data_IF_572685666559
#
_entry.id   IF_572685666559
#
_cell.length_a   1.000
_cell.length_b   1.000
_cell.length_c   1.000
_cell.angle_alpha   90.00
_cell.angle_beta   90.00
_cell.angle_gamma   90.00
#
_symmetry.space_group_name_H-M   'P 1'
#
loop_
_entity.id
_entity.type
_entity.pdbx_description
1 polymer ?
#
# COMPACT_ATOMS: atom_id res chain seq x y z
N UNK A 1 -4.46 3.87 10.64
CA UNK A 1 -4.43 4.20 9.28
C UNK A 1 -4.28 5.58 9.21
N UNK A 2 -3.87 6.36 8.55
CA UNK A 2 -3.73 7.79 8.32
C UNK A 2 -4.64 8.52 7.56
N UNK A 3 -5.16 9.59 7.69
CA UNK A 3 -6.05 10.33 6.75
C UNK A 3 -6.01 11.97 6.55
N UNK A 4 -5.42 12.13 5.54
CA UNK A 4 -5.14 14.17 5.84
C UNK A 4 -5.85 14.66 5.02
N UNK A 5 -6.34 15.67 5.23
CA UNK A 5 -7.23 16.71 4.86
C UNK A 5 -5.64 17.99 3.94
N UNK A 6 -6.67 18.07 2.77
CA UNK A 6 -5.78 18.92 1.82
C UNK A 6 -4.74 18.55 1.13
N UNK A 7 -4.00 17.12 1.65
CA UNK A 7 -3.35 16.35 1.07
C UNK A 7 -3.78 15.37 0.04
N UNK A 8 -3.13 15.71 -1.53
CA UNK A 8 -2.93 14.94 -2.63
C UNK A 8 -2.06 13.57 -2.79
N UNK A 9 -2.10 12.70 -3.57
CA UNK A 9 -1.43 11.57 -3.50
C UNK A 9 0.27 11.95 -3.55
N UNK A 10 0.78 12.86 -4.16
CA UNK A 10 2.25 12.89 -4.29
C UNK A 10 2.66 13.49 -2.43
N UNK A 11 1.86 14.05 -2.05
CA UNK A 11 2.50 14.62 -0.38
C UNK A 11 2.04 13.48 0.05
N UNK A 12 0.85 12.51 0.07
CA UNK A 12 0.66 11.24 1.02
C UNK A 12 1.97 10.03 0.26
N UNK A 13 2.60 10.29 -0.58
CA UNK A 13 3.69 9.20 -0.77
C UNK A 13 4.56 9.60 -0.17
N UNK A 14 5.15 11.01 -0.14
CA UNK A 14 5.88 11.89 0.71
C UNK A 14 5.97 11.03 2.17
N UNK A 15 4.41 11.74 2.75
CA UNK A 15 4.46 11.18 4.15
C UNK A 15 4.57 9.76 4.24
N UNK A 16 4.29 8.66 3.11
CA UNK A 16 4.38 7.55 3.96
C UNK A 16 5.64 7.15 3.60
N UNK A 17 6.36 7.32 2.73
CA UNK A 17 8.56 7.45 2.75
C UNK A 17 8.73 7.66 4.08
N UNK A 18 8.64 9.20 4.71
CA UNK A 18 8.92 9.81 5.66
C UNK A 18 8.46 8.87 7.23
N UNK A 19 7.28 8.38 6.85
CA UNK A 19 6.82 8.12 8.31
C UNK A 19 7.82 6.06 7.93
N UNK A 20 7.77 5.39 7.54
CA UNK A 20 8.31 4.37 7.37
C UNK A 20 9.30 4.26 7.45
N UNK A 21 10.53 5.27 7.12
CA UNK A 21 11.82 5.49 6.99
C UNK A 21 12.59 5.57 8.73
N UNK A 22 11.51 7.05 9.02
CA UNK A 22 11.34 7.16 10.43
C UNK A 22 11.54 6.03 11.50
N UNK A 23 10.50 4.83 11.15
CA UNK A 23 10.36 3.70 12.01
C UNK A 23 11.45 3.02 11.80
N UNK A 24 11.47 2.42 10.62
CA UNK A 24 13.06 1.78 10.26
C UNK A 24 13.74 1.88 10.87
N UNK A 25 14.26 3.57 10.73
CA UNK A 25 15.54 4.35 11.62
C UNK A 25 15.40 3.92 13.52
N UNK A 26 13.89 3.90 13.62
CA UNK A 26 13.90 3.96 15.46
C UNK A 26 14.08 2.55 15.62
N UNK A 27 13.81 1.61 14.80
CA UNK A 27 14.25 0.08 14.96
C UNK A 27 15.65 0.14 15.01
N UNK A 28 16.31 0.34 14.27
CA UNK A 28 17.45 0.20 13.95
C UNK A 28 18.43 0.82 15.19
N UNK A 29 18.17 1.78 15.06
CA UNK A 29 18.85 3.07 16.08
C UNK A 29 18.42 2.08 17.82
N UNK A 30 17.43 1.20 17.89
CA UNK A 30 16.88 1.49 19.50
C UNK A 30 16.91 -0.39 20.26
N UNK A 31 16.70 -1.39 18.90
CA UNK A 31 16.32 -2.98 19.05
C UNK A 31 17.59 -3.73 18.27
N UNK A 32 19.07 -3.22 18.09
CA UNK A 32 19.86 -3.47 18.04
C UNK A 32 20.19 -5.36 18.67
N UNK A 33 20.02 -5.15 20.06
CA UNK A 33 19.80 -6.24 20.83
C UNK A 33 18.87 -7.60 20.03
N UNK A 34 17.54 -7.32 20.21
CA UNK A 34 16.52 -8.07 19.34
C UNK A 34 17.05 -8.09 17.90
N UNK A 35 17.16 -7.55 17.01
CA UNK A 35 17.61 -7.88 15.48
C UNK A 35 18.71 -9.02 15.67
N UNK A 36 19.67 -9.25 16.59
CA UNK A 36 20.72 -9.81 17.17
C UNK A 36 20.21 -10.93 17.55
N UNK A 37 19.20 -11.33 17.73
CA UNK A 37 18.32 -12.54 18.61
C UNK A 37 17.93 -13.48 17.57
N UNK A 38 17.25 -12.28 16.45
CA UNK A 38 16.84 -12.63 15.35
C UNK A 38 17.56 -13.25 14.09
N UNK A 39 18.36 -12.72 14.50
CA UNK A 39 19.46 -12.96 13.31
C UNK A 39 19.22 -12.13 12.28
N UNK A 40 18.62 -11.14 12.25
CA UNK A 40 18.17 -10.02 11.03
C UNK A 40 19.56 -9.16 10.90
N UNK A 41 19.86 -9.30 9.43
CA UNK A 41 20.87 -8.73 9.10
C UNK A 41 20.41 -6.94 9.11
N UNK A 42 20.88 -5.86 9.89
CA UNK A 42 20.57 -4.72 9.96
C UNK A 42 20.82 -3.79 8.29
N UNK A 43 21.40 -4.29 7.46
CA UNK A 43 22.36 -3.95 6.46
C UNK A 43 20.87 -3.90 5.51
N UNK A 44 20.25 -4.99 5.33
CA UNK A 44 18.77 -4.71 4.52
C UNK A 44 17.77 -3.82 5.14
N UNK A 45 18.00 -3.63 6.11
CA UNK A 45 17.04 -2.47 6.92
C UNK A 45 17.67 -0.77 6.23
N UNK A 46 18.90 -0.69 6.18
CA UNK A 46 19.51 1.00 6.22
C UNK A 46 19.23 1.08 5.07
N UNK A 47 19.18 0.82 3.96
CA UNK A 47 18.66 1.76 2.50
C UNK A 47 17.22 2.43 2.71
N UNK A 48 16.28 1.67 3.37
CA UNK A 48 14.73 2.62 4.34
C UNK A 48 14.94 3.41 4.59
N UNK A 49 15.83 3.81 5.77
CA UNK A 49 16.45 4.81 6.55
C UNK A 49 16.35 6.12 5.51
N UNK A 50 17.35 5.90 4.65
CA UNK A 50 17.45 7.08 3.36
C UNK A 50 16.35 7.60 2.64
N UNK A 51 15.31 6.89 2.26
CA UNK A 51 14.02 7.20 1.43
C UNK A 51 14.16 6.92 0.29
N UNK A 52 13.78 8.06 -1.21
CA UNK A 52 13.56 7.90 -2.17
C UNK A 52 13.06 6.42 -2.43
N UNK A 53 12.11 5.93 -2.23
CA UNK A 53 11.44 4.70 -2.62
C UNK A 53 11.11 5.17 -4.04
N UNK A 54 11.16 4.23 -4.63
CA UNK A 54 10.99 4.13 -6.17
C UNK A 54 9.39 4.14 -6.57
N UNK A 55 8.57 5.36 -7.59
CA UNK A 55 7.85 4.99 -7.57
C UNK A 55 7.50 4.58 -9.04
N UNK A 56 7.02 3.57 -9.18
CA UNK A 56 6.61 2.45 -10.44
C UNK A 56 5.22 2.61 -10.58
N UNK A 57 5.09 3.38 -11.75
CA UNK A 57 3.91 3.05 -12.71
C UNK A 57 2.94 1.56 -12.77
N UNK A 58 2.09 1.69 -12.12
CA UNK A 58 1.33 0.11 -12.57
C UNK A 58 1.50 -0.69 -13.96
N UNK A 59 1.37 0.17 -15.54
CA UNK A 59 1.78 -0.05 -16.39
C UNK A 59 3.66 -0.16 -17.04
N UNK A 60 4.48 0.29 -15.58
CA UNK A 60 5.83 0.18 -15.92
C UNK A 60 6.14 -1.29 -15.10
N UNK A 61 5.77 -1.48 -14.31
CA UNK A 61 5.32 -2.61 -13.17
C UNK A 61 5.32 -4.16 -13.98
N UNK A 62 3.74 -4.04 -14.62
CA UNK A 62 3.33 -4.76 -16.13
C UNK A 62 4.59 -5.36 -16.73
N UNK A 63 5.01 -4.13 -17.37
CA UNK A 63 6.14 -4.02 -18.35
C UNK A 63 6.88 -5.10 -17.57
N UNK A 64 7.74 -4.71 -16.55
CA UNK A 64 8.80 -5.85 -16.15
C UNK A 64 8.32 -6.82 -15.94
N UNK A 65 7.58 -7.37 -15.46
CA UNK A 65 6.83 -8.46 -15.70
C UNK A 65 6.72 -9.32 -16.60
N UNK A 66 6.33 -8.62 -17.47
CA UNK A 66 6.18 -9.34 -19.29
C UNK A 66 7.94 -9.65 -19.73
N UNK A 67 8.31 -8.51 -19.52
CA UNK A 67 10.01 -8.92 -20.06
C UNK A 67 10.78 -9.58 -19.09
N UNK A 68 10.21 -10.08 -17.67
CA UNK A 68 10.80 -11.07 -17.29
C UNK A 68 10.39 -12.63 -17.72
N UNK A 69 9.05 -12.24 -18.74
CA UNK A 69 8.50 -13.68 -19.70
C UNK A 69 7.57 -14.04 -18.43
N UNK A 70 6.57 -13.52 -17.81
CA UNK A 70 5.65 -13.76 -17.18
C UNK A 70 4.33 -13.44 -17.56
N UNK A 71 3.39 -14.71 -17.61
CA UNK A 71 2.28 -14.10 -18.18
C UNK A 71 1.41 -13.66 -17.14
N UNK A 72 1.48 -12.05 -17.28
CA UNK A 72 0.69 -11.10 -16.73
C UNK A 72 0.16 -10.17 -18.07
N UNK A 73 -1.29 -9.80 -17.23
CA UNK A 73 -1.99 -8.85 -18.40
C UNK A 73 -2.61 -7.83 -17.63
N UNK A 74 -2.28 -6.33 -18.27
CA UNK A 74 -2.78 -5.62 -17.97
C UNK A 74 -4.15 -5.43 -17.37
N UNK A 75 -4.48 -4.68 -16.40
CA UNK A 75 -6.12 -4.66 -15.35
C UNK A 75 -6.10 -6.25 -14.50
N UNK A 76 -5.23 -7.34 -14.48
CA UNK A 76 -4.85 -7.80 -13.91
C UNK A 76 -4.56 -7.17 -11.89
N UNK A 77 -4.30 -8.00 -11.36
CA UNK A 77 -3.99 -7.19 -9.78
C UNK A 77 -2.69 -8.30 -9.51
N UNK A 78 -1.80 -7.73 -8.52
CA UNK A 78 -0.47 -8.32 -8.61
C UNK A 78 -0.80 -9.36 -7.94
N UNK A 79 -0.43 -10.93 -7.76
CA UNK A 79 0.00 -11.28 -6.70
C UNK A 79 1.40 -11.44 -5.90
N UNK A 80 1.45 -11.88 -4.76
CA UNK A 80 2.25 -12.37 -4.27
C UNK A 80 3.24 -12.94 -4.63
N UNK A 81 3.68 -13.81 -6.02
CA UNK A 81 4.75 -13.98 -6.83
C UNK A 81 5.12 -12.94 -7.59
N UNK A 82 4.14 -11.73 -7.95
CA UNK A 82 4.39 -11.12 -8.80
C UNK A 82 4.72 -9.59 -7.98
N UNK A 83 4.40 -9.10 -6.95
CA UNK A 83 4.83 -8.71 -5.80
C UNK A 83 5.68 -9.31 -5.70
N UNK A 84 6.58 -10.24 -4.88
CA UNK A 84 7.87 -10.92 -4.68
C UNK A 84 9.11 -10.49 -6.19
N UNK A 85 8.41 -10.63 -7.08
CA UNK A 85 9.65 -10.36 -8.42
C UNK A 85 9.58 -9.14 -8.36
N UNK A 86 8.48 -7.94 -8.35
CA UNK A 86 9.30 -6.56 -8.14
C UNK A 86 9.88 -6.04 -7.15
N UNK A 87 9.57 -6.76 -5.71
CA UNK A 87 10.23 -6.36 -4.66
C UNK A 87 11.68 -6.52 -4.58
N UNK A 88 12.16 -8.28 -5.07
CA UNK A 88 13.76 -8.44 -5.02
C UNK A 88 14.42 -7.28 -6.39
N UNK A 89 14.12 -6.44 -7.15
CA UNK A 89 14.50 -5.58 -8.26
C UNK A 89 15.26 -4.45 -7.34
N UNK A 90 14.76 -4.12 -5.88
CA UNK A 90 14.83 -2.98 -5.12
C UNK A 90 15.87 -3.62 -3.56
N UNK A 91 16.92 -2.83 -3.29
CA UNK A 91 17.14 -2.19 -2.07
C UNK A 91 16.22 -2.39 -1.21
N UNK A 92 15.35 -1.27 -0.97
CA UNK A 92 14.20 -1.02 -0.39
C UNK A 92 12.70 -0.66 -0.80
N UNK A 93 11.95 -0.53 -0.08
CA UNK A 93 10.30 -0.44 -0.39
C UNK A 93 10.37 0.42 -1.83
N UNK A 94 9.58 -0.30 -2.36
CA UNK A 94 9.04 0.41 -4.16
C UNK A 94 7.36 0.79 -3.82
N UNK A 95 6.94 2.00 -3.99
CA UNK A 95 5.66 2.74 -4.24
C UNK A 95 5.23 1.54 -5.94
N UNK A 96 4.46 0.62 -5.87
CA UNK A 96 3.35 0.94 -7.74
C UNK A 96 2.30 1.72 -7.22
N UNK A 97 2.28 2.75 -8.17
CA UNK A 97 1.55 3.90 -8.16
C UNK A 97 0.22 3.55 -9.55
N UNK A 98 -0.78 4.11 -9.19
CA UNK A 98 -1.79 4.48 -10.73
C UNK A 98 -2.84 3.19 -11.10
N UNK A 99 -3.04 2.71 -10.06
CA UNK A 99 -3.79 0.92 -10.71
C UNK A 99 -4.92 1.48 -11.09
N UNK A 100 -5.04 0.06 -12.32
CA UNK A 100 -6.60 0.12 -13.10
C UNK A 100 -7.68 0.33 -12.02
N UNK A 101 -8.55 0.93 -12.36
CA UNK A 101 -10.13 1.40 -11.92
C UNK A 101 -11.26 0.06 -11.63
N UNK A 102 -10.15 -0.93 -12.56
CA UNK A 102 -11.27 -2.15 -12.27
C UNK A 102 -10.88 -3.09 -11.35
N UNK A 103 -9.69 -3.18 -10.62
CA UNK A 103 -9.65 -3.95 -9.53
C UNK A 103 -9.52 -3.40 -7.82
N UNK A 104 -9.31 -1.98 -8.19
CA UNK A 104 -9.41 -1.56 -6.83
C UNK A 104 -10.89 -0.40 -6.37
N UNK A 105 -11.31 -0.36 -4.65
CA UNK A 105 -12.22 0.62 -4.61
C UNK A 105 -12.96 1.57 -5.10
N UNK A 106 -14.20 1.79 -5.04
CA UNK A 106 -14.95 2.88 -5.40
C UNK A 106 -14.55 3.85 -4.83
N UNK A 107 -13.98 4.25 -3.57
CA UNK A 107 -13.64 5.62 -3.29
C UNK A 107 -12.55 6.69 -3.52
N UNK A 108 -11.41 5.23 -4.46
CA UNK A 108 -10.35 6.40 -4.84
C UNK A 108 -10.31 7.23 -5.85
N UNK A 109 -10.28 8.40 -6.29
CA UNK A 109 -10.14 9.38 -7.26
C UNK A 109 -9.63 8.90 -8.95
N UNK A 110 -9.68 9.30 -9.59
CA UNK A 110 -9.57 8.77 -10.85
C UNK A 110 -8.07 10.06 -11.21
N UNK A 111 -7.56 8.85 -11.79
CA UNK A 111 -6.17 9.28 -12.24
C UNK A 111 -6.88 10.72 -13.41
N UNK A 112 -6.72 12.22 -13.15
CA UNK A 112 -7.12 13.30 -14.40
C UNK A 112 -6.10 12.75 -15.81
N UNK A 113 -5.01 12.60 -15.65
CA UNK A 113 -4.53 12.06 -17.49
C UNK A 113 -4.99 11.18 -17.40
N UNK A 114 -5.25 9.93 -16.88
CA UNK A 114 -5.88 8.35 -17.51
C UNK A 114 -6.84 8.28 -16.86
N UNK A 115 -8.23 8.29 -17.05
CA UNK A 115 -9.17 7.87 -16.39
C UNK A 115 -9.64 6.52 -16.14
N UNK A 116 -8.61 5.48 -16.97
CA UNK A 116 -8.90 4.24 -16.61
C UNK A 116 -8.04 3.84 -15.50
N UNK A 117 -7.04 4.63 -14.79
CA UNK A 117 -6.57 4.24 -13.47
C UNK A 117 -7.09 5.38 -12.11
N UNK A 118 -6.93 4.99 -10.65
CA UNK A 118 -6.88 5.55 -9.76
C UNK A 118 -5.67 6.60 -9.62
N UNK A 119 -5.75 7.13 -8.92
CA UNK A 119 -4.52 8.19 -8.02
C UNK A 119 -4.52 7.13 -6.40
N UNK A 120 -4.15 6.01 -7.14
CA UNK A 120 -3.55 5.25 -5.45
C UNK A 120 -2.08 4.30 -5.19
N UNK A 121 -1.84 3.81 -4.50
CA UNK A 121 -0.05 3.47 -4.38
C UNK A 121 -0.14 2.29 -3.11
N UNK A 122 0.09 1.31 -3.65
CA UNK A 122 0.88 0.48 -2.48
C UNK A 122 2.64 0.25 -2.28
N UNK A 123 2.58 -0.11 -1.19
CA UNK A 123 4.37 0.17 -0.71
C UNK A 123 4.40 -1.39 -0.68
N UNK A 124 5.47 -2.10 -1.50
CA UNK A 124 5.94 -3.07 -1.57
C UNK A 124 7.44 -2.96 -0.74
N UNK A 125 6.99 -4.12 0.42
CA UNK A 125 8.22 -4.35 1.01
C UNK A 125 9.58 -5.34 0.70
N UNK A 126 10.97 -5.16 0.21
CA UNK A 126 11.77 -5.79 -0.24
C UNK A 126 11.97 -7.07 0.71
N UNK A 127 12.46 -8.19 -0.23
CA UNK A 127 13.14 -9.92 0.02
C UNK A 127 11.72 -10.67 0.11
N UNK A 128 10.33 -10.35 -1.43
CA UNK A 128 9.73 -10.89 -1.28
C UNK A 128 8.29 -10.78 0.00
N UNK A 129 8.32 -9.72 0.54
CA UNK A 129 7.44 -9.77 1.87
C UNK A 129 5.91 -8.81 1.42
N UNK A 130 5.88 -8.38 0.10
CA UNK A 130 4.53 -8.05 -0.69
C UNK A 130 4.40 -6.68 -0.03
N UNK A 131 2.87 -6.33 -0.51
CA UNK A 131 2.35 -5.08 0.30
C UNK A 131 2.29 -5.05 1.84
N UNK A 132 2.94 -4.23 2.12
CA UNK A 132 2.73 -3.44 3.55
C UNK A 132 1.81 -1.95 3.85
N UNK A 133 1.79 -0.97 2.73
CA UNK A 133 0.69 -0.47 2.91
C UNK A 133 -0.21 0.03 1.61
N UNK A 134 -1.26 0.40 1.93
CA UNK A 134 -2.06 0.50 0.74
C UNK A 134 -3.31 1.97 0.83
N UNK A 135 -2.71 2.95 -0.14
CA UNK A 135 -3.44 4.62 0.15
C UNK A 135 -3.66 4.50 -1.52
N UNK A 136 -4.98 5.77 -1.12
CA UNK A 136 -5.21 6.68 -1.85
C UNK A 136 -5.17 7.72 -1.85
N UNK A 137 -5.32 8.63 -2.91
CA UNK A 137 -6.22 9.90 -2.92
C UNK A 137 -7.94 9.36 -2.81
N UNK A 138 -8.49 10.18 -2.16
CA UNK A 138 -10.46 10.15 -2.24
C UNK A 138 -10.97 10.55 -3.24
N UNK A 139 -12.08 10.45 -4.03
CA UNK A 139 -12.92 11.28 -4.59
C UNK A 139 -13.74 11.86 -3.83
N UNK A 140 -13.23 13.48 -4.07
CA UNK A 140 -14.08 14.53 -3.89
C UNK A 140 -15.29 15.08 -4.13
N UNK A 141 -15.56 14.54 -5.24
CA UNK A 141 -16.76 15.01 -6.22
C UNK A 141 -18.02 14.41 -5.56
N UNK A 142 -18.72 14.75 -4.83
CA UNK A 142 -20.28 14.13 -5.02
C UNK A 142 -21.10 13.44 -5.64
N UNK A 143 -20.80 14.02 -7.48
CA UNK A 143 -21.61 13.03 -8.81
C UNK A 143 -20.63 11.83 -8.85
N UNK A 144 -19.55 12.30 -8.76
CA UNK A 144 -18.47 10.91 -9.32
C UNK A 144 -18.65 10.23 -8.52
N UNK A 145 -18.42 10.33 -6.95
CA UNK A 145 -18.56 9.40 -6.22
C UNK A 145 -19.87 8.72 -5.96
N UNK A 146 -20.70 9.14 -6.48
CA UNK A 146 -22.51 8.38 -6.34
C UNK A 146 -22.41 7.71 -7.24
N UNK A 147 -21.81 8.20 -8.74
CA UNK A 147 -22.10 7.03 -9.70
C UNK A 147 -21.03 6.00 -9.48
N UNK A 148 -19.62 6.18 -8.88
CA UNK A 148 -18.76 4.38 -8.49
C UNK A 148 -19.36 4.05 -7.69
N UNK A 149 -20.16 4.48 -6.35
CA UNK A 149 -20.82 3.40 -5.75
C UNK A 149 -22.37 2.51 -6.90
N UNK A 150 -22.81 3.33 -7.29
CA UNK A 150 -23.68 2.86 -8.51
C UNK A 150 -22.81 2.00 -8.85
N UNK A 151 -22.13 2.15 -9.95
CA UNK A 151 -21.21 0.83 -10.74
C UNK A 151 -20.35 0.15 -10.27
N UNK A 152 -20.37 0.02 -8.92
CA UNK A 152 -19.76 -1.05 -8.05
C UNK A 152 -20.97 -2.17 -7.22
N UNK A 153 -22.32 -1.92 -7.81
CA UNK A 153 -23.52 -2.61 -7.48
C UNK A 153 -23.94 -2.40 -5.93
N UNK A 154 -23.38 -1.11 -4.99
CA UNK A 154 -23.76 -0.89 -3.98
C UNK A 154 -24.73 0.11 -3.64
N UNK A 155 -25.48 -0.33 -2.70
CA UNK A 155 -26.58 0.63 -1.89
C UNK A 155 -26.47 2.04 -1.71
N UNK A 156 -26.78 2.85 -1.97
CA UNK A 156 -26.52 4.44 -1.91
C UNK A 156 -26.81 4.81 -0.23
N UNK A 157 -28.44 3.83 -0.27
CA UNK A 157 -28.55 4.60 1.30
C UNK A 157 -27.47 4.00 2.52
N UNK A 158 -26.71 3.05 2.02
CA UNK A 158 -25.85 2.86 3.22
C UNK A 158 -24.65 3.48 3.06
N UNK A 159 -24.35 4.46 1.97
CA UNK A 159 -23.26 5.26 1.69
C UNK A 159 -23.65 6.91 1.91
N UNK A 160 -24.93 6.97 2.32
CA UNK A 160 -25.28 8.64 2.04
C UNK A 160 -24.59 9.53 3.41
N UNK A 161 -24.41 8.99 4.62
CA UNK A 161 -23.33 10.03 5.54
C UNK A 161 -21.86 9.99 4.66
N UNK A 162 -21.66 9.03 3.61
CA UNK A 162 -20.01 8.94 3.24
C UNK A 162 -20.03 10.12 2.30
N UNK A 163 -21.08 10.43 0.92
CA UNK A 163 -21.71 11.09 -0.06
C UNK A 163 -21.95 12.48 0.81
N UNK A 164 -22.21 12.87 2.04
CA UNK A 164 -22.67 13.86 3.04
C UNK A 164 -21.44 14.92 3.22
N UNK A 165 -20.13 13.95 3.28
CA UNK A 165 -19.16 14.48 3.28
C UNK A 165 -17.86 15.51 2.13
N UNK A 166 -18.67 14.69 0.84
CA UNK A 166 -18.51 15.76 -0.19
C UNK A 166 -19.55 17.10 -0.25
N UNK A 167 -20.39 17.48 -0.36
CA UNK A 167 -21.92 18.43 0.25
C UNK A 167 -21.42 19.15 0.80
N UNK A 168 -20.77 19.00 2.45
CA UNK A 168 -20.72 19.92 3.43
C UNK A 168 -19.69 19.95 4.02
N UNK A 169 -18.36 21.02 2.83
CA UNK A 169 -17.54 21.33 3.72
C UNK A 169 -16.00 20.36 3.00
N UNK A 170 -16.27 19.51 1.83
CA UNK A 170 -15.43 18.47 1.58
C UNK A 170 -14.36 18.88 1.15
N UNK A 171 -13.01 18.62 0.93
CA UNK A 171 -11.84 18.77 0.83
C UNK A 171 -11.08 17.85 0.11
N UNK A 172 -9.91 18.20 -0.77
CA UNK A 172 -9.17 16.92 -1.15
C UNK A 172 -8.49 16.51 0.01
N UNK A 173 -8.50 15.40 -0.46
CA UNK A 173 -7.81 14.14 1.08
C UNK A 173 -7.39 12.83 0.73
N UNK A 174 -6.20 12.54 1.25
CA UNK A 174 -5.89 11.22 1.06
C UNK A 174 -5.46 10.33 2.40
N UNK A 175 -5.16 9.09 2.30
CA UNK A 175 -5.16 8.30 3.18
C UNK A 175 -4.54 7.12 3.01
N UNK A 176 -4.03 6.44 4.17
CA UNK A 176 -3.13 4.86 3.70
C UNK A 176 -3.54 4.30 4.99
N UNK A 177 -3.79 2.64 4.64
CA UNK A 177 -3.77 1.95 5.82
C UNK A 177 -2.22 1.57 5.92
N UNK A 178 -1.58 1.08 6.75
CA UNK A 178 0.02 0.24 7.13
C UNK A 178 -0.49 -1.24 7.22
N UNK A 179 -0.25 -2.50 7.24
CA UNK A 179 -0.55 -3.83 7.24
C UNK A 179 0.38 -4.19 8.47
N UNK A 180 0.38 -3.63 9.96
CA UNK A 180 1.10 -3.48 10.98
C UNK A 180 2.17 -4.48 11.35
N UNK A 181 1.09 -6.01 10.98
CA UNK A 181 1.73 -7.37 11.53
C UNK A 181 2.67 -8.06 9.97
N UNK A 182 2.16 -7.40 8.83
CA UNK A 182 3.30 -7.24 7.67
C UNK A 182 4.48 -6.96 8.06
N UNK A 183 4.37 -5.48 8.00
CA UNK A 183 5.55 -4.46 8.37
C UNK A 183 6.64 -5.58 9.54
N UNK A 184 5.76 -5.92 10.63
CA UNK A 184 6.72 -6.48 11.43
C UNK A 184 7.70 -7.84 10.83
N UNK A 185 6.97 -8.71 10.53
CA UNK A 185 7.02 -9.52 9.47
C UNK A 185 8.17 -9.68 8.70
N UNK A 186 8.04 -8.62 7.90
CA UNK A 186 9.25 -7.98 6.95
C UNK A 186 10.76 -7.77 8.32
N UNK A 187 10.48 -6.54 8.98
CA UNK A 187 11.33 -6.05 9.58
C UNK A 187 12.17 -7.16 10.64
N UNK A 188 11.29 -7.80 11.04
CA UNK A 188 11.85 -8.82 11.91
C UNK A 188 12.33 -10.12 10.82
N UNK A 189 12.25 -10.26 9.88
CA UNK A 189 12.47 -10.95 8.68
C UNK A 189 11.89 -12.49 9.18
N UNK A 190 10.18 -12.63 9.63
CA UNK A 190 9.62 -13.90 9.92
C UNK A 190 9.47 -14.68 9.28
N UNK A 191 9.21 -15.67 8.76
CA UNK A 191 9.06 -16.64 7.80
C UNK A 191 7.55 -16.10 7.20
N UNK A 192 6.57 -16.27 8.53
CA UNK A 192 5.14 -16.06 8.42
C UNK A 192 4.60 -14.97 9.51
N UNK A 193 3.52 -14.28 8.53
CA UNK A 193 3.08 -13.09 9.39
C UNK A 193 2.44 -13.76 10.57
N UNK A 194 2.36 -14.44 10.58
CA UNK A 194 1.53 -15.47 12.34
C UNK A 194 2.68 -14.70 13.63
N UNK A 195 3.32 -15.19 13.38
CA UNK A 195 4.32 -15.04 13.71
C UNK A 195 4.97 -13.15 14.34
N UNK A 196 4.44 -12.35 13.54
CA UNK A 196 4.08 -10.79 14.42
C UNK A 196 3.10 -10.64 15.19
N UNK A 197 2.05 -11.54 15.36
CA UNK A 197 1.13 -11.35 16.56
C UNK A 197 1.02 -12.37 17.67
N UNK A 198 0.85 -12.07 18.79
CA UNK A 198 0.80 -12.98 20.12
C UNK A 198 -0.23 -14.10 19.59
N UNK A 199 -1.24 -13.59 19.43
CA UNK A 199 -2.17 -14.27 19.05
C UNK A 199 -2.48 -14.72 17.79
N UNK A 200 -2.19 -15.10 16.68
CA UNK A 200 -3.12 -15.20 15.62
C UNK A 200 -4.10 -15.45 15.27
N UNK A 201 -5.03 -14.84 14.60
CA UNK A 201 -6.17 -15.41 13.98
C UNK A 201 -6.15 -15.96 12.92
N UNK A 202 -6.56 -17.69 12.24
CA UNK A 202 -6.45 -18.07 11.01
C UNK A 202 -7.83 -18.91 11.09
N UNK A 203 -7.79 -19.09 9.76
CA UNK A 203 -9.57 -19.73 9.29
C UNK A 203 -9.54 -21.29 10.26
N UNK A 204 -8.89 -21.48 10.34
CA UNK A 204 -8.32 -23.02 11.47
C UNK A 204 -7.54 -23.21 12.13
N UNK A 205 -7.34 -21.61 13.15
CA UNK A 205 -7.13 -21.66 14.35
C UNK A 205 -7.40 -20.03 14.96
N UNK A 206 -8.97 -20.28 16.01
CA UNK A 206 -9.23 -19.33 16.79
C UNK A 206 -9.30 -19.06 18.11
N UNK A 207 -8.18 -20.20 18.82
CA UNK A 207 -7.86 -20.72 19.99
C UNK A 207 -6.23 -20.12 20.35
N UNK A 208 -5.89 -19.76 21.77
CA UNK A 208 -4.18 -19.72 21.74
C UNK A 208 -4.26 -21.12 21.60
#
# INVERSE_FOLDING_TARGET
EPEMAWMHQDESLDLQERYLAYMIKQVLDKNEYELKILGRDPEKLRPTTEGNFTRLPYDDAVKMLQDAGRDFKWGDDFGAPDEGYISEQYDRPVFIVNYPTSIKPFYMKKNPDNPKEYLCADVIAPEGYGEIFGGSEREGNYEVLKQQILAAGLNLEDYQWYLDLRKFGGVPHSGFGMGFERTIAWVCHLDHIREAIPFPRLINRMQP
#
